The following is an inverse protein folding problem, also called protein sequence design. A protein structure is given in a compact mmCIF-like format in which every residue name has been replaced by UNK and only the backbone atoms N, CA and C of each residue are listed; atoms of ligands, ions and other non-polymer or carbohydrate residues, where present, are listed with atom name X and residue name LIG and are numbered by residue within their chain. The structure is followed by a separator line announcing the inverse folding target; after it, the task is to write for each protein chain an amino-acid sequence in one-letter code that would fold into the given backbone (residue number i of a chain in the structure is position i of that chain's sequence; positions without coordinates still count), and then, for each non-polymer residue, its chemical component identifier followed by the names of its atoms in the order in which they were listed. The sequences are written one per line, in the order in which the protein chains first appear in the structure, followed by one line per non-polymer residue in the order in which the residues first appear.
data_IF_690939555589
#
_entry.id   IF_690939555589
#
_cell.length_a   1.000
_cell.length_b   1.000
_cell.length_c   1.000
_cell.angle_alpha   90.00
_cell.angle_beta   90.00
_cell.angle_gamma   90.00
#
_symmetry.space_group_name_H-M   'P 1'
#
loop_
_entity.id
_entity.type
_entity.pdbx_description
1 polymer ?
#
# COMPACT_ATOMS: atom_id res chain seq x y z
N UNK A 1 -21.96 -23.50 -25.08
CA UNK A 1 -21.70 -21.68 -25.49
C UNK A 1 -20.21 -21.40 -24.98
N UNK A 2 -19.59 -20.96 -25.84
CA UNK A 2 -18.04 -21.21 -25.44
C UNK A 2 -18.43 -19.54 -25.68
N UNK A 3 -18.17 -18.87 -24.18
CA UNK A 3 -18.21 -17.67 -23.43
C UNK A 3 -16.83 -16.69 -23.93
N UNK A 4 -17.43 -15.00 -23.96
CA UNK A 4 -16.14 -14.69 -24.09
C UNK A 4 -15.17 -14.57 -23.47
N UNK A 5 -13.88 -15.06 -24.11
CA UNK A 5 -12.67 -15.01 -23.37
C UNK A 5 -12.03 -13.95 -23.72
N UNK A 6 -11.46 -13.25 -22.48
CA UNK A 6 -10.18 -12.24 -22.79
C UNK A 6 -9.12 -12.75 -22.39
N UNK A 7 -8.02 -12.69 -23.05
CA UNK A 7 -6.93 -13.47 -23.53
C UNK A 7 -5.77 -11.96 -23.19
N UNK A 8 -5.12 -11.86 -22.25
CA UNK A 8 -4.21 -10.70 -22.15
C UNK A 8 -2.68 -10.81 -22.42
N UNK A 9 -2.07 -10.25 -23.10
CA UNK A 9 -0.60 -10.60 -23.38
C UNK A 9 0.29 -11.05 -22.28
N UNK A 10 0.15 -9.86 -20.96
CA UNK A 10 0.54 -9.98 -20.03
C UNK A 10 0.47 -11.41 -19.27
N UNK A 11 -1.02 -11.74 -19.39
CA UNK A 11 -1.11 -13.50 -18.75
C UNK A 11 0.00 -14.53 -19.50
N UNK A 12 0.50 -14.41 -20.46
CA UNK A 12 1.30 -15.20 -21.26
C UNK A 12 2.85 -14.98 -20.90
N UNK A 13 3.37 -14.14 -19.84
CA UNK A 13 4.53 -13.68 -19.65
C UNK A 13 4.95 -14.31 -18.00
N UNK A 14 5.60 -15.54 -18.11
CA UNK A 14 6.13 -15.84 -16.64
C UNK A 14 6.98 -14.55 -15.78
N UNK A 15 6.09 -14.26 -14.74
CA UNK A 15 6.67 -12.62 -14.17
C UNK A 15 7.15 -13.21 -12.85
N UNK A 16 8.08 -13.61 -12.61
CA UNK A 16 8.71 -13.28 -11.39
C UNK A 16 9.79 -11.80 -10.65
N UNK A 17 9.12 -12.01 -9.90
CA UNK A 17 9.33 -10.17 -9.28
C UNK A 17 10.84 -9.85 -8.76
N UNK A 18 11.35 -10.94 -8.34
CA UNK A 18 13.04 -10.93 -7.96
C UNK A 18 13.63 -11.16 -8.79
N UNK A 19 13.46 -12.14 -9.55
CA UNK A 19 14.27 -11.97 -11.30
C UNK A 19 14.50 -10.85 -11.73
N UNK A 20 13.00 -10.42 -12.02
CA UNK A 20 12.54 -8.40 -12.22
C UNK A 20 13.56 -7.68 -11.97
N UNK A 21 13.88 -7.30 -10.45
CA UNK A 21 14.42 -6.63 -9.86
C UNK A 21 15.73 -7.13 -10.00
N UNK A 22 16.34 -8.18 -9.80
CA UNK A 22 17.99 -7.97 -10.19
C UNK A 22 18.04 -7.57 -11.34
N UNK A 23 17.31 -8.25 -12.32
CA UNK A 23 17.86 -7.66 -13.98
C UNK A 23 17.34 -6.71 -13.83
N UNK A 24 16.67 -5.30 -13.27
CA UNK A 24 16.90 -3.87 -13.48
C UNK A 24 18.18 -3.30 -12.56
N UNK A 25 18.34 -3.88 -11.39
CA UNK A 25 19.28 -3.54 -10.80
C UNK A 25 21.13 -3.74 -11.62
N UNK A 26 20.77 -4.99 -11.91
CA UNK A 26 22.18 -5.08 -13.04
C UNK A 26 22.73 -4.37 -14.15
N UNK A 27 21.39 -4.42 -14.57
CA UNK A 27 21.23 -3.82 -16.39
C UNK A 27 21.06 -2.48 -16.43
N UNK A 28 20.30 -1.47 -15.70
CA UNK A 28 19.66 -0.24 -15.11
C UNK A 28 20.49 0.48 -14.09
N UNK A 29 20.87 0.15 -13.38
CA UNK A 29 21.38 0.23 -11.85
C UNK A 29 20.09 0.92 -11.18
N UNK A 30 18.75 0.46 -11.02
CA UNK A 30 17.81 0.75 -10.60
C UNK A 30 18.38 0.17 -8.81
N UNK A 31 17.56 1.25 -8.49
CA UNK A 31 17.84 1.68 -6.86
C UNK A 31 15.92 0.93 -6.51
N UNK A 32 16.44 -0.65 -5.62
CA UNK A 32 14.73 -0.71 -5.56
C UNK A 32 14.21 0.54 -4.07
N UNK A 33 12.84 0.65 -4.18
CA UNK A 33 12.21 1.46 -3.28
C UNK A 33 11.87 0.38 -1.83
N UNK A 34 11.98 0.69 -0.60
CA UNK A 34 11.38 0.06 0.38
C UNK A 34 9.77 -0.49 0.08
N UNK A 35 9.11 0.06 -0.30
CA UNK A 35 7.85 -0.77 -0.43
C UNK A 35 7.27 -0.29 -1.91
N UNK A 36 5.52 -0.83 -2.41
CA UNK A 36 5.28 -0.73 -3.74
C UNK A 36 4.64 1.03 -3.45
N UNK A 37 5.33 1.69 -4.48
CA UNK A 37 4.41 3.20 -4.73
C UNK A 37 5.28 4.02 -3.79
N UNK A 38 6.30 4.00 -3.10
CA UNK A 38 7.70 4.66 -2.41
C UNK A 38 8.43 5.53 -3.05
N UNK A 39 8.29 5.90 -4.47
CA UNK A 39 9.52 6.84 -5.01
C UNK A 39 8.73 8.54 -4.47
N UNK A 40 7.56 8.40 -4.10
CA UNK A 40 6.76 9.68 -3.39
C UNK A 40 6.83 9.95 -2.02
N UNK A 41 7.59 10.89 -1.39
CA UNK A 41 7.28 10.92 0.23
C UNK A 41 6.16 10.97 0.59
N UNK A 42 5.02 11.62 -0.33
CA UNK A 42 3.65 11.70 -0.10
C UNK A 42 2.51 10.33 0.20
N UNK A 43 3.24 9.49 -0.76
CA UNK A 43 2.40 8.28 -1.36
C UNK A 43 3.10 7.29 -0.46
N UNK A 44 4.80 7.43 -0.06
CA UNK A 44 4.87 6.61 1.95
C UNK A 44 4.26 6.58 2.62
N UNK A 45 3.73 7.88 2.75
CA UNK A 45 3.58 8.48 3.91
C UNK A 45 1.98 7.80 4.50
N UNK A 46 1.09 8.50 2.98
CA UNK A 46 -0.39 8.42 3.33
C UNK A 46 -0.50 6.65 2.87
N UNK A 47 -0.07 5.59 2.12
CA UNK A 47 -0.10 4.15 2.39
C UNK A 47 0.44 3.63 3.33
N UNK A 48 2.33 3.80 4.21
CA UNK A 48 2.28 3.33 5.08
C UNK A 48 2.49 3.67 6.42
N UNK A 49 1.58 5.42 6.60
CA UNK A 49 1.46 6.13 7.91
C UNK A 49 0.02 6.05 8.07
N UNK A 50 -0.23 7.06 7.31
CA UNK A 50 -2.06 7.29 7.49
C UNK A 50 -3.17 6.13 7.21
N UNK A 51 -2.75 5.68 6.18
CA UNK A 51 -3.73 4.78 6.27
C UNK A 51 -4.28 3.18 6.67
N UNK A 52 -2.85 3.11 7.31
CA UNK A 52 -2.48 1.97 8.45
C UNK A 52 -2.77 2.59 9.86
N UNK A 53 -2.80 4.01 10.57
CA UNK A 53 -2.82 4.43 11.76
C UNK A 53 -3.69 5.39 11.88
N UNK A 54 -4.67 5.94 10.92
CA UNK A 54 -6.16 6.17 11.13
C UNK A 54 -7.04 5.15 10.79
N UNK A 55 -6.82 4.86 9.15
CA UNK A 55 -7.71 4.18 8.75
C UNK A 55 -7.89 2.50 9.02
N UNK A 56 -6.84 1.93 9.57
CA UNK A 56 -6.92 0.48 9.92
C UNK A 56 -6.68 -0.13 8.51
N UNK A 57 -6.30 0.50 7.50
CA UNK A 57 -6.18 -0.52 6.10
C UNK A 57 -4.31 -0.42 5.65
N UNK A 58 -3.97 -1.67 5.45
CA UNK A 58 -3.10 -2.07 5.07
C UNK A 58 -2.89 -2.76 3.41
N UNK A 59 -2.54 -1.51 2.77
CA UNK A 59 -2.18 -2.07 1.59
C UNK A 59 -1.09 -2.95 0.54
N UNK A 60 -0.48 -3.25 1.63
CA UNK A 60 0.31 -4.86 1.71
C UNK A 60 -0.17 -6.03 1.24
N UNK A 61 -1.29 -6.12 2.11
CA UNK A 61 -2.36 -7.11 2.10
C UNK A 61 -2.54 -7.62 0.96
N UNK A 62 -2.67 -6.53 -0.38
CA UNK A 62 -3.50 -7.05 -1.35
C UNK A 62 -2.43 -7.41 -2.13
N UNK A 63 -1.46 -6.49 -2.20
CA UNK A 63 0.31 -7.01 -2.74
C UNK A 63 0.75 -8.33 -2.46
N UNK A 64 0.73 -8.85 -1.40
CA UNK A 64 1.16 -9.94 -0.73
C UNK A 64 0.28 -11.17 -1.20
N UNK A 65 -1.40 -10.99 -1.54
CA UNK A 65 -2.09 -11.78 -1.75
C UNK A 65 -2.16 -12.02 -3.59
N UNK A 66 -1.54 -11.32 -4.00
CA UNK A 66 -0.97 -11.21 -5.43
C UNK A 66 0.46 -11.95 -5.30
N UNK A 67 0.69 -12.38 -5.10
CA UNK A 67 1.97 -13.15 -4.94
C UNK A 67 1.99 -14.27 -4.40
N UNK A 68 1.24 -14.08 -3.22
CA UNK A 68 0.54 -16.18 -3.05
C UNK A 68 0.10 -16.56 -4.09
N UNK A 69 -0.69 -15.87 -4.35
CA UNK A 69 -1.83 -16.42 -5.88
C UNK A 69 -0.82 -16.82 -7.13
N UNK A 70 0.17 -16.11 -7.21
CA UNK A 70 1.29 -16.41 -8.38
C UNK A 70 2.39 -17.39 -7.75
N UNK A 71 2.08 -17.93 -6.54
CA UNK A 71 2.81 -19.04 -5.91
C UNK A 71 4.67 -18.27 -5.76
N UNK A 72 4.98 -17.21 -5.70
CA UNK A 72 6.07 -16.48 -5.54
C UNK A 72 6.14 -16.28 -4.02
N UNK A 73 5.33 -16.46 -3.47
CA UNK A 73 5.64 -16.40 -1.65
C UNK A 73 4.72 -17.58 -1.05
N UNK A 74 4.59 -17.92 0.19
CA UNK A 74 4.14 -18.36 1.12
C UNK A 74 2.89 -17.82 1.64
N UNK A 75 2.00 -18.53 2.09
CA UNK A 75 0.61 -17.34 2.98
C UNK A 75 2.02 -17.22 4.53
N UNK A 76 2.52 -18.30 4.85
CA UNK A 76 3.56 -17.84 6.49
C UNK A 76 4.35 -16.53 5.90
N UNK A 77 5.11 -16.78 4.87
CA UNK A 77 6.17 -15.70 4.60
C UNK A 77 5.23 -14.03 4.30
N UNK A 78 4.60 -13.74 3.68
CA UNK A 78 3.62 -12.62 3.95
C UNK A 78 2.70 -12.58 5.09
N UNK A 79 2.39 -13.42 5.92
CA UNK A 79 2.10 -12.76 7.64
C UNK A 79 3.09 -12.40 8.19
N UNK A 80 4.04 -12.80 8.08
CA UNK A 80 5.58 -12.63 8.76
C UNK A 80 5.95 -11.13 8.18
N UNK A 81 5.91 -10.90 6.74
CA UNK A 81 5.98 -9.35 6.34
C UNK A 81 5.00 -8.58 7.05
N UNK A 82 3.65 -8.92 7.48
CA UNK A 82 3.02 -8.18 7.63
C UNK A 82 3.50 -7.63 9.20
N UNK A 83 4.03 -8.37 9.93
CA UNK A 83 4.68 -8.41 11.59
C UNK A 83 5.21 -6.99 11.43
N UNK A 84 5.89 -6.78 10.37
CA UNK A 84 7.08 -5.82 10.51
C UNK A 84 6.74 -4.72 10.05
N UNK A 85 6.75 -3.34 10.39
CA UNK A 85 6.68 -1.77 9.96
C UNK A 85 6.38 -2.03 8.21
N UNK A 86 5.75 -1.15 7.90
CA UNK A 86 5.69 -1.03 6.36
C UNK A 86 6.54 -0.15 5.88
N UNK A 87 7.55 0.44 6.44
CA UNK A 87 9.02 0.64 6.18
C UNK A 87 9.68 1.39 6.97
N UNK A 88 11.16 1.89 7.21
CA UNK A 88 11.35 2.26 8.90
C UNK A 88 11.17 3.27 9.41
N UNK A 89 10.94 3.12 10.72
CA UNK A 89 10.37 4.27 11.60
C UNK A 89 11.03 5.64 12.08
N UNK A 90 12.33 5.42 11.87
CA UNK A 90 13.12 6.66 11.43
C UNK A 90 12.62 7.51 10.25
N UNK A 91 12.20 6.88 8.99
CA UNK A 91 11.76 7.39 7.94
C UNK A 91 10.84 8.15 7.78
N UNK A 92 9.96 6.77 8.65
CA UNK A 92 8.16 7.80 8.86
C UNK A 92 8.12 8.63 9.49
N UNK A 93 9.03 8.85 10.70
CA UNK A 93 9.30 10.47 11.38
C UNK A 93 9.68 11.50 10.80
N UNK A 94 10.82 11.08 9.77
CA UNK A 94 11.55 12.09 8.69
C UNK A 94 9.86 12.64 7.54
N UNK A 95 9.63 11.52 7.22
CA UNK A 95 8.55 11.56 6.14
C UNK A 95 7.31 12.31 6.84
N UNK A 96 7.18 12.25 8.44
CA UNK A 96 5.48 12.83 8.48
C UNK A 96 5.74 14.51 8.85
N UNK A 97 7.06 15.23 9.23
CA UNK A 97 7.77 16.16 10.11
C UNK A 97 7.58 17.01 8.82
N UNK A 98 8.18 15.94 7.18
CA UNK A 98 8.44 16.79 5.92
C UNK A 98 6.43 17.29 5.45
N UNK A 99 6.00 15.89 5.58
CA UNK A 99 4.24 16.08 5.24
C UNK A 99 3.44 17.36 5.95
N UNK A 100 3.61 17.18 7.18
CA UNK A 100 2.85 18.06 7.82
C UNK A 100 3.54 19.35 7.99
N UNK A 101 4.52 19.93 7.46
CA UNK A 101 4.93 21.09 7.17
C UNK A 101 4.59 21.21 5.85
N UNK A 102 4.49 20.55 5.09
CA UNK A 102 4.03 20.87 3.25
C UNK A 102 2.69 20.90 4.06
N UNK A 103 1.50 20.70 4.61
CA UNK A 103 0.55 21.03 4.74
C UNK A 103 0.35 22.51 5.09
N UNK A 104 1.08 23.12 6.32
CA UNK A 104 0.83 24.08 6.62
C UNK A 104 0.51 23.97 8.26
N UNK A 105 0.18 22.81 8.75
CA UNK A 105 0.02 21.93 9.71
C UNK A 105 0.70 22.37 10.95
N UNK A 106 0.48 22.16 12.40
CA UNK A 106 0.96 21.90 13.68
C UNK A 106 1.07 20.02 13.63
N UNK A 107 2.09 20.20 14.58
CA UNK A 107 1.88 19.11 14.71
C UNK A 107 0.69 18.60 15.69
N UNK A 108 -0.09 19.31 16.45
CA UNK A 108 -1.47 18.96 17.42
C UNK A 108 -2.58 18.76 16.58
N UNK A 109 -2.04 19.98 15.46
CA UNK A 109 -3.73 19.87 14.40
C UNK A 109 -3.58 18.36 14.01
N UNK A 110 -2.07 17.85 13.11
CA UNK A 110 -1.99 16.85 12.79
C UNK A 110 -2.62 15.29 13.50
N UNK A 111 -2.04 15.99 14.78
CA UNK A 111 -2.66 14.59 15.71
C UNK A 111 -3.94 14.09 16.26
N UNK A 112 -4.29 15.41 15.98
CA UNK A 112 -6.16 15.90 16.33
C UNK A 112 -6.74 15.53 15.17
N UNK A 113 -6.36 15.48 13.71
CA UNK A 113 -6.89 14.74 12.75
C UNK A 113 -6.96 13.57 12.55
N UNK A 114 -5.46 13.02 12.74
CA UNK A 114 -5.59 11.36 13.36
C UNK A 114 -6.55 10.70 14.09
N UNK A 115 -6.71 11.35 15.17
CA UNK A 115 -7.51 11.29 16.20
C UNK A 115 -8.61 11.43 15.86
N UNK A 116 -8.82 12.13 15.26
CA UNK A 116 -10.92 12.46 14.79
C UNK A 116 -11.09 11.02 14.67
N UNK A 117 -12.77 10.96 14.38
CA UNK A 117 -13.39 9.85 14.32
C UNK A 117 -13.67 9.61 13.29
N UNK A 118 -13.17 8.40 12.37
CA UNK A 118 -13.53 8.18 10.80
C UNK A 118 -15.00 8.59 10.49
N UNK A 119 -14.81 9.41 9.75
CA UNK A 119 -16.33 9.64 8.86
C UNK A 119 -16.63 8.25 8.13
N UNK A 120 -17.10 7.62 8.62
CA UNK A 120 -17.85 6.15 7.82
C UNK A 120 -18.77 7.24 7.21
N UNK A 121 -18.84 7.82 5.54
CA UNK A 121 -19.82 7.56 5.22
C UNK A 121 -21.39 6.56 5.62
N UNK A 122 -21.82 6.48 6.31
CA UNK A 122 -23.14 5.57 6.59
C UNK A 122 -23.83 5.16 5.54
N UNK A 123 -23.20 4.23 4.82
CA UNK A 123 -23.70 3.57 3.84
C UNK A 123 -24.86 2.94 4.10
N UNK A 124 -25.71 2.34 5.78
CA UNK A 124 -26.33 2.27 6.14
C UNK A 124 -27.99 3.31 6.06
N UNK A 125 -27.33 5.08 5.49
CA UNK A 125 -28.57 5.63 5.38
C UNK A 125 -29.05 5.71 3.96
N UNK A 126 -29.08 4.82 3.31
CA UNK A 126 -29.29 4.53 1.47
C UNK A 126 -30.94 3.88 1.83
N UNK A 127 -30.75 3.26 2.72
CA UNK A 127 -31.96 1.36 2.75
C UNK A 127 -33.52 1.99 3.27
N UNK A 128 -33.63 3.13 4.01
CA UNK A 128 -34.58 3.96 4.68
C UNK A 128 -35.15 5.16 3.92
N UNK A 129 -35.10 4.98 2.37
CA UNK A 129 -36.01 6.11 1.42
C UNK A 129 -36.81 5.34 0.47
N UNK A 130 -36.57 3.76 0.38
CA UNK A 130 -37.33 2.99 -0.58
C UNK A 130 -38.17 1.89 0.19
N UNK A 131 -39.16 2.15 1.15
CA UNK A 131 -40.75 1.87 1.49
C UNK A 131 -41.77 2.45 1.17
#
# INVERSE_FOLDING_TARGET
MDGIRMATFFDKIDFNLNEVKERLIKELNWTPYPGKHYESIFTRFYQGYILLKKFNVDKRKAHLSSLICSGQITRAEALNELKLPPYPTELQMEDRNYVIKKWGLTEVEFDRIMAEKKYLMNLTARKKEQT
#
